data_IF_763997003036
#
_entry.id   IF_763997003036
#
_cell.length_a   1.000
_cell.length_b   1.000
_cell.length_c   1.000
_cell.angle_alpha   90.00
_cell.angle_beta   90.00
_cell.angle_gamma   90.00
#
_symmetry.space_group_name_H-M   'P 1'
#
loop_
_entity.id
_entity.type
_entity.pdbx_description
1 polymer ?
#
# COMPACT_ATOMS: atom_id res chain seq x y z
N UNK A 1 -55.61 -49.23 0.57
CA UNK A 1 -54.67 -49.42 -0.16
C UNK A 1 -54.52 -48.66 -1.26
N UNK A 2 -53.99 -47.14 -1.46
CA UNK A 2 -52.72 -47.08 -1.14
C UNK A 2 -52.27 -45.53 -1.78
N UNK A 3 -51.31 -44.59 -0.96
CA UNK A 3 -50.84 -43.84 -0.91
C UNK A 3 -51.33 -42.85 -1.85
N UNK A 4 -51.64 -41.58 -1.38
CA UNK A 4 -51.40 -40.31 -1.75
C UNK A 4 -49.92 -39.78 -1.58
N UNK A 5 -49.47 -40.08 -2.48
CA UNK A 5 -47.94 -39.22 -2.45
C UNK A 5 -47.98 -37.69 -2.94
N UNK A 6 -48.22 -36.83 -1.49
CA UNK A 6 -47.75 -36.03 -1.34
C UNK A 6 -46.21 -35.18 -1.61
N UNK A 7 -45.82 -35.24 -2.88
CA UNK A 7 -44.97 -34.66 -2.85
C UNK A 7 -44.31 -33.21 -2.54
N UNK A 8 -43.74 -33.20 -1.22
CA UNK A 8 -43.49 -31.36 -0.50
C UNK A 8 -42.41 -31.42 -2.10
N UNK A 9 -42.74 -30.10 -2.40
CA UNK A 9 -41.88 -29.05 -3.29
C UNK A 9 -40.83 -28.17 -2.13
N UNK A 10 -40.07 -28.68 -1.78
CA UNK A 10 -39.22 -28.14 -1.09
C UNK A 10 -38.47 -27.07 -2.27
N UNK A 11 -39.43 -26.23 -2.48
CA UNK A 11 -38.43 -24.64 -3.22
C UNK A 11 -37.66 -24.42 -2.88
N UNK A 12 -36.54 -24.62 -3.64
CA UNK A 12 -34.94 -24.11 -2.98
C UNK A 12 -34.83 -22.87 -2.85
N UNK A 13 -34.95 -22.32 -2.25
CA UNK A 13 -34.66 -20.77 -1.64
C UNK A 13 -33.37 -21.09 -1.59
N UNK A 14 -32.52 -20.33 -2.56
CA UNK A 14 -31.27 -20.16 -2.62
C UNK A 14 -31.07 -19.26 -1.33
N UNK A 15 -30.34 -19.28 -0.35
CA UNK A 15 -30.45 -18.33 0.80
C UNK A 15 -29.83 -16.96 -0.03
N UNK A 16 -30.38 -16.14 0.30
CA UNK A 16 -30.06 -15.04 -0.18
C UNK A 16 -29.25 -13.96 -0.01
N UNK A 17 -27.57 -13.94 -0.98
CA UNK A 17 -26.29 -13.74 -0.18
C UNK A 17 -26.45 -12.52 0.57
N UNK A 18 -26.10 -12.98 1.88
CA UNK A 18 -26.32 -11.99 2.34
C UNK A 18 -25.04 -11.22 2.77
N UNK A 19 -25.50 -10.06 1.97
CA UNK A 19 -24.81 -8.56 1.94
C UNK A 19 -23.97 -8.61 3.60
N UNK A 20 -22.61 -8.05 3.82
CA UNK A 20 -22.27 -8.11 5.39
C UNK A 20 -22.53 -6.99 6.00
N UNK A 21 -23.42 -6.68 6.46
CA UNK A 21 -23.69 -5.41 7.36
C UNK A 21 -22.80 -3.67 7.17
N UNK A 22 -21.35 -4.09 7.00
CA UNK A 22 -20.68 -3.53 6.44
C UNK A 22 -19.78 -3.47 5.29
N UNK A 23 -20.29 -2.86 4.36
CA UNK A 23 -19.83 -3.31 3.04
C UNK A 23 -18.35 -2.41 2.69
N UNK A 24 -18.44 -1.09 3.83
CA UNK A 24 -17.29 0.03 3.37
C UNK A 24 -16.38 -0.48 4.26
N UNK A 25 -16.50 -1.21 5.31
CA UNK A 25 -14.79 -1.63 5.97
C UNK A 25 -13.55 -1.26 5.70
N UNK A 26 -13.54 -2.16 4.88
CA UNK A 26 -12.40 -1.71 4.13
C UNK A 26 -12.22 0.26 3.32
N UNK A 27 -13.00 0.17 3.11
CA UNK A 27 -12.86 1.43 2.21
C UNK A 27 -12.02 2.43 3.63
N UNK A 28 -13.31 1.94 4.69
CA UNK A 28 -13.21 3.28 5.55
C UNK A 28 -11.87 2.88 6.90
N UNK A 29 -11.47 1.84 6.77
CA UNK A 29 -10.07 1.36 7.06
C UNK A 29 -8.94 2.23 6.01
N UNK A 30 -9.41 1.83 5.37
CA UNK A 30 -7.85 2.41 4.23
C UNK A 30 -8.16 3.88 4.34
N UNK A 31 -9.11 4.68 4.19
CA UNK A 31 -9.11 6.18 4.33
C UNK A 31 -8.29 6.65 6.25
N UNK A 32 -8.42 6.11 7.09
CA UNK A 32 -8.05 5.56 8.07
C UNK A 32 -6.31 5.78 7.99
N UNK A 33 -6.30 4.65 7.78
CA UNK A 33 -4.73 4.33 7.42
C UNK A 33 -4.18 5.76 6.54
N UNK A 34 -4.89 6.26 5.89
CA UNK A 34 -4.14 7.09 4.71
C UNK A 34 -4.12 8.15 5.77
N UNK A 35 -5.06 8.82 6.28
CA UNK A 35 -5.28 10.01 7.59
C UNK A 35 -3.80 9.92 8.27
N UNK A 36 -3.71 9.06 8.52
CA UNK A 36 -2.57 8.39 10.14
C UNK A 36 -1.56 8.71 9.18
N UNK A 37 -0.98 8.21 8.34
CA UNK A 37 0.31 7.95 7.28
C UNK A 37 0.36 9.56 7.18
N UNK A 38 -0.98 10.43 6.58
CA UNK A 38 -1.05 12.13 6.21
C UNK A 38 -0.42 12.80 7.27
N UNK A 39 -0.92 12.90 8.67
CA UNK A 39 -0.86 13.12 9.76
C UNK A 39 0.88 13.07 10.45
N UNK A 40 0.99 11.69 10.34
CA UNK A 40 2.44 11.06 10.85
C UNK A 40 3.45 11.98 9.90
N UNK A 41 3.06 12.09 8.41
CA UNK A 41 4.71 12.73 7.54
C UNK A 41 4.53 13.82 7.27
N UNK A 42 3.60 14.58 8.15
CA UNK A 42 2.76 16.18 8.05
C UNK A 42 4.54 16.88 8.25
N UNK A 43 4.86 16.73 9.16
CA UNK A 43 6.33 17.62 10.09
C UNK A 43 7.24 16.61 9.43
N UNK A 44 7.54 16.10 8.40
CA UNK A 44 8.79 15.00 7.54
C UNK A 44 9.29 15.84 6.63
N UNK A 45 10.29 16.37 6.55
CA UNK A 45 10.95 16.84 5.58
C UNK A 45 11.28 16.13 4.98
N UNK A 46 10.69 16.50 2.74
CA UNK A 46 10.83 15.42 2.32
C UNK A 46 12.51 15.44 1.81
N UNK A 47 12.67 13.84 1.34
CA UNK A 47 13.86 13.89 1.25
C UNK A 47 14.02 14.53 -0.15
N UNK A 48 15.35 14.93 -0.32
CA UNK A 48 15.37 15.30 -1.74
C UNK A 48 15.89 14.20 -2.75
N UNK A 49 15.11 14.07 -4.15
CA UNK A 49 15.47 12.83 -4.64
C UNK A 49 17.00 13.98 -5.58
N UNK A 50 17.90 13.17 -5.61
CA UNK A 50 18.87 13.39 -6.78
C UNK A 50 18.93 12.75 -7.90
N UNK A 51 19.03 13.79 -9.06
CA UNK A 51 19.07 13.59 -10.26
C UNK A 51 20.71 13.00 -11.25
N UNK A 52 20.76 12.52 -12.17
CA UNK A 52 22.07 12.41 -12.72
C UNK A 52 22.43 13.69 -13.11
N UNK A 53 24.02 13.59 -12.81
CA UNK A 53 24.88 14.08 -12.87
C UNK A 53 24.86 15.33 -11.42
N UNK A 54 24.15 15.20 -10.53
CA UNK A 54 24.14 16.19 -9.75
C UNK A 54 25.61 15.95 -8.25
N UNK A 55 25.67 17.61 -8.36
CA UNK A 55 26.90 17.45 -7.26
C UNK A 55 26.50 17.16 -6.00
N UNK A 56 27.00 16.13 -5.30
CA UNK A 56 26.74 15.70 -4.19
C UNK A 56 28.25 15.83 -3.10
N UNK A 57 28.11 15.85 -2.14
CA UNK A 57 29.30 15.79 -0.98
C UNK A 57 28.45 13.93 -0.05
N UNK A 58 29.51 13.13 -0.26
CA UNK A 58 29.58 11.65 0.42
C UNK A 58 30.57 12.00 1.78
N UNK A 59 30.00 11.38 3.00
CA UNK A 59 31.02 10.86 4.19
C UNK A 59 31.03 10.36 4.00
N UNK A 60 33.15 9.18 3.63
CA UNK A 60 33.61 9.00 3.91
C UNK A 60 34.49 8.31 4.61
N UNK A 61 34.23 7.74 5.76
CA UNK A 61 34.98 7.70 7.19
C UNK A 61 34.70 8.88 7.77
N UNK A 62 35.91 9.47 8.00
CA UNK A 62 35.71 11.01 8.46
C UNK A 62 35.76 12.00 8.09
N UNK A 63 35.72 11.91 6.52
CA UNK A 63 36.24 13.09 5.73
C UNK A 63 34.78 13.11 4.75
N UNK A 64 34.52 14.46 4.69
CA UNK A 64 32.97 14.70 3.22
C UNK A 64 34.29 14.93 2.09
N UNK A 65 33.97 13.84 1.03
CA UNK A 65 34.20 14.11 -0.56
C UNK A 65 33.58 14.94 -1.52
N UNK A 66 33.88 15.30 -2.45
CA UNK A 66 32.74 15.68 -3.91
C UNK A 66 32.37 14.47 -4.34
N UNK A 67 31.53 13.98 -4.98
CA UNK A 67 31.35 13.42 -5.46
C UNK A 67 29.86 13.45 -7.11
N UNK A 68 29.57 13.09 -8.01
CA UNK A 68 28.65 13.44 -9.12
C UNK A 68 27.59 11.94 -9.35
N UNK A 69 26.62 12.17 -9.12
CA UNK A 69 25.43 11.04 -9.14
C UNK A 69 25.45 10.08 -10.68
N UNK A 70 25.84 9.13 -10.57
CA UNK A 70 25.91 8.61 -12.07
C UNK A 70 24.63 7.90 -12.13
N UNK A 71 24.47 7.26 -11.35
CA UNK A 71 22.98 6.23 -11.25
C UNK A 71 22.46 6.01 -10.18
N UNK A 72 20.85 6.00 -10.05
CA UNK A 72 19.75 5.09 -9.02
C UNK A 72 20.43 4.04 -8.81
N UNK A 73 20.81 3.95 -7.80
CA UNK A 73 20.95 2.02 -7.09
C UNK A 73 19.58 1.70 -6.76
N UNK A 74 19.61 0.07 -7.39
CA UNK A 74 18.09 -0.81 -6.98
C UNK A 74 17.84 -0.40 -5.34
N UNK A 75 18.44 -0.15 -4.85
CA UNK A 75 18.22 -0.17 -2.93
C UNK A 75 17.41 1.53 -3.06
N UNK A 76 16.35 1.34 -2.53
CA UNK A 76 15.57 2.65 -2.04
C UNK A 76 16.45 3.50 -1.45
N UNK A 77 16.59 4.91 -2.09
CA UNK A 77 17.09 5.85 -1.54
C UNK A 77 18.44 5.78 -1.76
N UNK A 78 19.22 4.86 -2.31
CA UNK A 78 20.60 5.16 -2.63
C UNK A 78 21.18 5.68 -3.79
N UNK A 79 22.09 5.71 -4.42
CA UNK A 79 22.50 6.34 -5.48
C UNK A 79 24.10 5.98 -5.56
N UNK A 80 24.68 5.67 -7.14
CA UNK A 80 26.26 5.49 -7.14
C UNK A 80 26.38 7.23 -7.61
N UNK A 81 28.01 7.10 -6.66
CA UNK A 81 28.80 8.20 -7.11
C UNK A 81 30.26 7.97 -7.51
N UNK A 82 30.26 8.82 -8.34
CA UNK A 82 31.96 8.81 -8.86
C UNK A 82 32.29 10.07 -8.34
#
# INVERSE_FOLDING_TARGET
MDLKSHQRRIKDQVPKLLKPPYADVKQKFQARQEKQKFNYDRATRHHKNFQLDDNVRVQLGKTWKRGVITKRHPTPRSYDVT
#
